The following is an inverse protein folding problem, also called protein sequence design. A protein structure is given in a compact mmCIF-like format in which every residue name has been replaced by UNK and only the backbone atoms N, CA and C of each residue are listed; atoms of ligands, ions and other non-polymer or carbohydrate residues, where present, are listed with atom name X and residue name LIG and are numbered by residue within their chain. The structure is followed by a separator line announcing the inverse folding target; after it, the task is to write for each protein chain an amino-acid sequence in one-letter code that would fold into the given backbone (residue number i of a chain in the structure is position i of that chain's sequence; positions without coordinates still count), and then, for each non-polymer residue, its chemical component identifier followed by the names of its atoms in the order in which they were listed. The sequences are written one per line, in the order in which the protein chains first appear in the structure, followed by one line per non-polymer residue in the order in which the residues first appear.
data_IF_187033015694
#
_entry.id   IF_187033015694
#
_cell.length_a   1.000
_cell.length_b   1.000
_cell.length_c   1.000
_cell.angle_alpha   90.00
_cell.angle_beta   90.00
_cell.angle_gamma   90.00
#
_symmetry.space_group_name_H-M   'P 1'
#
loop_
_entity.id
_entity.type
_entity.pdbx_description
1 polymer ?
#
# COMPACT_ATOMS: atom_id res chain seq x y z
N UNK A 1 2.16 15.27 1.38
CA UNK A 1 1.92 14.61 -0.14
C UNK A 1 1.63 13.09 0.07
N UNK A 2 1.32 12.01 -0.66
CA UNK A 2 1.40 10.88 -0.37
C UNK A 2 2.92 10.31 -0.18
N UNK A 3 2.97 10.34 -1.62
CA UNK A 3 4.80 10.20 -1.46
C UNK A 3 6.13 10.34 -0.61
N UNK A 4 5.54 11.18 0.30
CA UNK A 4 6.22 11.72 1.53
C UNK A 4 5.86 10.84 2.66
N UNK A 5 4.58 10.88 2.72
CA UNK A 5 4.49 9.25 3.87
C UNK A 5 4.70 8.18 3.57
N UNK A 6 4.73 7.56 2.55
CA UNK A 6 5.61 6.54 2.56
C UNK A 6 6.80 6.26 2.91
N UNK A 7 7.92 7.43 2.40
CA UNK A 7 8.88 6.81 2.97
C UNK A 7 9.33 7.34 4.64
N UNK A 8 8.34 8.28 4.76
CA UNK A 8 8.37 8.46 6.30
C UNK A 8 7.95 7.74 7.27
N UNK A 9 6.81 6.54 6.88
CA UNK A 9 6.44 5.97 7.40
C UNK A 9 7.79 4.48 7.44
N UNK A 10 8.04 4.08 6.27
CA UNK A 10 9.25 3.24 6.23
C UNK A 10 10.13 3.57 7.15
N UNK A 11 11.17 4.99 7.17
CA UNK A 11 11.85 4.95 8.08
C UNK A 11 11.51 4.60 9.60
N UNK A 12 10.31 5.54 9.63
CA UNK A 12 9.93 5.08 11.19
C UNK A 12 9.25 4.15 12.09
N UNK A 13 9.19 3.09 10.78
CA UNK A 13 8.81 1.61 11.50
C UNK A 13 9.48 0.89 12.22
N UNK A 14 10.72 1.39 13.14
CA UNK A 14 11.62 0.94 13.84
C UNK A 14 11.68 1.28 15.12
N UNK A 15 10.66 2.31 15.12
CA UNK A 15 10.11 3.01 16.12
C UNK A 15 8.61 3.08 16.16
N UNK A 16 7.89 2.06 17.28
CA UNK A 16 6.45 2.08 17.30
C UNK A 16 5.27 3.64 17.48
N UNK A 17 6.26 4.21 18.82
CA UNK A 17 5.46 5.31 18.45
C UNK A 17 5.69 6.42 17.64
N UNK A 18 6.59 6.53 17.40
CA UNK A 18 6.99 7.42 16.11
C UNK A 18 5.89 6.74 15.05
N UNK A 19 6.08 5.58 14.48
CA UNK A 19 5.58 5.21 13.57
C UNK A 19 4.24 5.08 13.63
N UNK A 20 3.50 5.13 14.89
CA UNK A 20 1.81 5.31 15.10
C UNK A 20 1.55 6.39 14.99
N UNK A 21 2.23 7.74 15.33
CA UNK A 21 2.25 9.21 14.76
C UNK A 21 1.96 9.49 13.43
N UNK A 22 2.93 8.73 12.38
CA UNK A 22 3.01 9.08 10.95
C UNK A 22 2.19 8.63 10.46
N UNK A 23 1.94 6.81 11.23
CA UNK A 23 0.19 6.36 10.21
C UNK A 23 -0.34 7.09 10.90
N UNK A 24 -1.38 7.52 12.06
CA UNK A 24 -1.86 8.60 12.48
C UNK A 24 -2.26 9.87 11.14
N UNK A 25 -1.09 10.08 11.04
CA UNK A 25 -1.02 11.38 9.89
C UNK A 25 -1.35 11.20 8.87
N UNK A 26 -0.85 9.80 8.11
CA UNK A 26 -1.07 9.47 7.14
C UNK A 26 -3.13 9.47 6.67
N UNK A 27 -3.34 8.55 7.85
CA UNK A 27 -4.43 8.24 7.42
C UNK A 27 -5.62 9.51 7.75
N UNK A 28 -5.25 10.42 8.34
CA UNK A 28 -5.67 11.55 8.69
C UNK A 28 -5.89 12.45 6.91
N UNK A 29 -4.68 12.17 6.42
CA UNK A 29 -4.42 12.74 5.23
C UNK A 29 -5.66 12.45 4.45
N UNK A 30 -5.15 11.00 4.11
CA UNK A 30 -6.49 10.15 3.82
C UNK A 30 -7.85 10.12 3.62
N UNK A 31 -8.40 10.85 4.69
CA UNK A 31 -9.49 10.64 5.29
C UNK A 31 -10.52 11.62 4.00
N UNK A 32 -11.79 10.34 3.69
CA UNK A 32 -12.02 10.84 2.23
C UNK A 32 -11.88 10.02 1.06
N UNK A 33 -11.05 9.74 1.19
CA UNK A 33 -10.20 8.76 -0.41
C UNK A 33 -11.34 7.91 0.47
N UNK A 34 -11.57 7.65 -1.18
CA UNK A 34 -12.31 6.45 -1.69
C UNK A 34 -12.44 4.87 -1.30
N UNK A 35 -11.33 4.49 -1.40
CA UNK A 35 -10.96 2.98 -1.30
C UNK A 35 -10.08 2.75 0.41
N UNK A 36 -11.13 2.94 1.46
CA UNK A 36 -10.14 2.85 2.56
C UNK A 36 -9.40 1.68 2.90
N UNK A 37 -9.71 0.66 2.18
CA UNK A 37 -9.32 -0.72 2.11
C UNK A 37 -7.48 -0.52 2.06
N UNK A 38 -7.22 0.30 1.02
CA UNK A 38 -6.01 0.68 0.04
C UNK A 38 -4.94 1.25 1.23
N UNK A 39 -5.52 2.32 2.13
CA UNK A 39 -4.79 2.94 3.51
C UNK A 39 -4.23 1.61 4.11
N UNK A 40 -5.33 1.00 4.57
CA UNK A 40 -4.94 -0.21 5.42
C UNK A 40 -3.95 -0.93 4.69
N UNK A 41 -4.04 -1.17 3.71
CA UNK A 41 -3.09 -2.28 3.24
C UNK A 41 -2.12 -1.74 2.93
N UNK A 42 -1.63 -0.61 2.44
CA UNK A 42 -0.18 0.10 2.84
C UNK A 42 0.13 0.15 4.09
N UNK A 43 -0.34 0.46 4.88
CA UNK A 43 -0.17 0.18 6.20
C UNK A 43 0.21 -0.90 6.80
N UNK A 44 -0.49 -2.05 6.45
CA UNK A 44 0.01 -3.25 6.76
C UNK A 44 1.72 -3.92 6.45
N UNK A 45 1.32 -3.75 4.85
CA UNK A 45 2.86 -4.09 4.47
C UNK A 45 4.06 -3.45 4.80
N UNK A 46 3.87 -1.80 5.55
CA UNK A 46 4.85 -1.25 5.62
C UNK A 46 5.50 -1.84 7.33
N UNK A 47 3.82 -1.96 8.12
CA UNK A 47 4.21 -2.61 10.02
C UNK A 47 4.46 -3.75 9.80
N UNK A 48 4.39 -4.89 8.57
CA UNK A 48 4.88 -6.33 9.00
C UNK A 48 6.15 -6.17 10.33
N UNK A 49 7.17 -5.46 10.03
CA UNK A 49 8.19 -5.69 10.76
C UNK A 49 8.99 -6.65 10.14
N UNK A 50 10.61 -6.39 9.98
CA UNK A 50 11.54 -7.51 9.51
C UNK A 50 11.47 -6.69 8.28
N UNK A 51 12.35 -7.09 7.42
CA UNK A 51 12.71 -6.55 5.94
C UNK A 51 11.73 -6.58 4.85
N UNK A 52 11.45 -5.41 4.23
CA UNK A 52 10.50 -5.78 3.27
C UNK A 52 11.38 -6.40 2.11
N UNK A 53 10.82 -7.11 1.65
CA UNK A 53 10.58 -7.74 0.33
C UNK A 53 11.00 -6.89 -1.15
N UNK A 54 11.38 -7.18 -2.30
CA UNK A 54 11.56 -6.44 -3.45
C UNK A 54 9.65 -6.52 -3.63
N UNK A 55 9.08 -7.74 -3.36
CA UNK A 55 7.47 -7.46 -4.24
C UNK A 55 6.83 -6.82 -3.06
N UNK A 56 7.13 -6.43 -2.07
CA UNK A 56 6.70 -6.03 -1.37
C UNK A 56 6.82 -3.96 -1.60
N UNK A 57 7.74 -3.95 -1.67
CA UNK A 57 8.35 -2.05 -2.40
C UNK A 57 7.15 -1.91 -3.56
N UNK A 58 7.24 -3.01 -4.64
CA UNK A 58 6.85 -3.06 -5.51
C UNK A 58 4.83 -2.68 -5.34
N UNK A 59 4.60 -3.67 -4.35
CA UNK A 59 3.20 -3.23 -3.90
C UNK A 59 2.50 -2.30 -3.35
N UNK A 60 4.19 -1.82 -2.55
CA UNK A 60 3.78 -0.20 -2.26
C UNK A 60 4.04 1.11 -3.45
N UNK A 61 4.10 0.96 -3.94
CA UNK A 61 5.05 1.78 -5.60
C UNK A 61 3.22 1.62 -6.08
N UNK A 62 3.26 0.29 -6.08
CA UNK A 62 1.33 0.02 -6.82
C UNK A 62 0.43 0.93 -6.06
N UNK A 63 0.09 0.77 -5.16
CA UNK A 63 -0.92 1.26 -4.47
C UNK A 63 -0.51 2.85 -4.23
N UNK A 64 0.21 3.23 -4.47
CA UNK A 64 0.98 4.84 -4.74
C UNK A 64 0.40 5.22 -6.01
N UNK A 65 0.94 4.90 -6.68
CA UNK A 65 0.18 4.74 -8.22
C UNK A 65 -1.50 4.71 -8.02
N UNK A 66 -1.51 3.77 -7.55
CA UNK A 66 -3.31 3.86 -7.51
C UNK A 66 -4.15 4.57 -6.79
N UNK A 67 -3.52 5.17 -5.97
CA UNK A 67 -4.15 6.55 -4.85
C UNK A 67 -3.66 7.61 -5.82
N UNK A 68 -2.44 7.73 -6.32
CA UNK A 68 -2.57 9.00 -7.47
C UNK A 68 -3.72 9.08 -8.46
N UNK A 69 -4.03 7.63 -8.95
CA UNK A 69 -4.64 7.99 -9.96
C UNK A 69 -6.06 8.14 -10.17
N UNK A 70 -6.29 7.63 -8.33
CA UNK A 70 -8.25 7.66 -7.99
C UNK A 70 -8.02 9.48 -7.64
N UNK A 71 -7.53 10.00 -7.24
CA UNK A 71 -6.89 11.21 -7.44
C UNK A 71 -7.84 11.99 -8.07
N UNK A 72 -6.61 11.94 -9.00
CA UNK A 72 -6.36 12.39 -10.02
C UNK A 72 -7.52 12.25 -10.95
N UNK A 73 -8.29 11.26 -10.74
CA UNK A 73 -10.11 10.52 -11.86
C UNK A 73 -9.09 9.95 -12.81
N UNK A 74 -8.27 9.63 -12.83
CA UNK A 74 -7.16 8.62 -14.15
C UNK A 74 -7.53 7.64 -13.97
N UNK A 75 -8.68 6.90 -14.13
CA UNK A 75 -9.43 5.66 -14.39
C UNK A 75 -8.84 4.33 -15.02
N UNK A 76 -8.27 5.13 -16.06
CA UNK A 76 -7.33 4.12 -16.79
C UNK A 76 -6.01 3.72 -16.23
N UNK A 77 -5.51 4.26 -15.48
CA UNK A 77 -4.24 4.36 -14.77
C UNK A 77 -4.55 3.65 -13.59
N UNK A 78 -5.61 3.52 -12.92
CA UNK A 78 -6.28 3.07 -11.72
C UNK A 78 -6.65 1.50 -12.04
N UNK A 79 -7.55 1.28 -13.13
CA UNK A 79 -7.52 0.10 -13.54
C UNK A 79 -6.36 -0.71 -13.75
N UNK A 80 -5.66 -0.26 -14.77
CA UNK A 80 -4.32 -0.75 -15.14
C UNK A 80 -3.43 -1.50 -13.92
N UNK A 81 -3.45 -0.38 -12.42
CA UNK A 81 -2.45 -0.55 -11.41
C UNK A 81 -2.96 -1.96 -10.61
N UNK A 82 -4.54 -1.74 -10.55
CA UNK A 82 -5.39 -3.17 -10.21
C UNK A 82 -5.43 -4.19 -10.41
N UNK A 83 -5.14 -4.27 -12.04
CA UNK A 83 -4.28 -5.25 -12.34
C UNK A 83 -3.38 -6.25 -12.14
N UNK A 84 -2.34 -5.09 -11.94
CA UNK A 84 -1.00 -5.16 -11.55
C UNK A 84 -0.89 -6.07 -10.43
N UNK A 85 -1.92 -5.13 -8.85
CA UNK A 85 -1.79 -4.98 -7.80
C UNK A 85 -2.14 -7.14 -7.65
N UNK A 86 -3.46 -7.17 -8.20
CA UNK A 86 -4.32 -8.59 -8.42
C UNK A 86 -3.28 -9.74 -8.71
N UNK A 87 -2.24 -8.79 -9.79
CA UNK A 87 -1.54 -10.06 -9.90
C UNK A 87 -0.49 -10.32 -9.09
N UNK A 88 0.18 -9.59 -8.52
CA UNK A 88 1.23 -10.10 -7.14
C UNK A 88 0.45 -10.01 -6.03
N UNK A 89 -1.05 -10.45 -5.77
CA UNK A 89 -0.67 -10.65 -4.73
C UNK A 89 -1.72 -12.19 -4.42
N UNK A 90 -1.79 -12.64 -6.01
CA UNK A 90 -2.00 -13.85 -6.29
C UNK A 90 -0.74 -14.42 -6.08
N UNK A 91 0.00 -14.12 -6.96
CA UNK A 91 1.35 -14.52 -7.16
C UNK A 91 1.79 -15.03 -5.29
N UNK A 92 1.58 -13.89 -4.84
CA UNK A 92 2.15 -14.34 -2.73
C UNK A 92 1.19 -15.25 -1.99
N UNK A 93 0.06 -14.88 -2.84
CA UNK A 93 -0.93 -16.06 -1.58
C UNK A 93 -1.52 -16.72 -2.43
N UNK A 94 -1.90 -16.66 -3.30
CA UNK A 94 -2.88 -17.22 -4.32
C UNK A 94 -1.99 -18.72 -4.51
N UNK A 95 -0.95 -18.31 -4.63
CA UNK A 95 -0.14 -19.96 -5.04
C UNK A 95 -0.28 -21.52 -3.93
N UNK A 96 -0.51 -20.44 -3.12
CA UNK A 96 -0.79 -21.92 -1.67
C UNK A 96 -2.24 -22.44 -2.15
N UNK A 97 -3.22 -21.73 -2.33
CA UNK A 97 -4.51 -22.05 -1.87
C UNK A 97 -4.98 -21.95 -3.81
N UNK A 98 -4.91 -21.69 -4.26
CA UNK A 98 -5.54 -21.50 -5.03
C UNK A 98 -5.34 -22.78 -5.82
N UNK A 99 -3.92 -23.54 -5.69
CA UNK A 99 -4.44 -24.40 -6.71
C UNK A 99 -5.30 -25.57 -6.38
N UNK A 100 -5.40 -25.18 -5.96
CA UNK A 100 -6.33 -26.42 -5.70
C UNK A 100 -6.92 -26.44 -6.49
N UNK A 101 -7.03 -25.93 -6.52
CA UNK A 101 -7.65 -25.90 -6.68
C UNK A 101 -8.19 -26.14 -7.58
#
# INVERSE_FOLDING_TARGET
ILKDYIPNMLYSRKDPKLFSTVRERFRSFMRGYRFPQDIDRIVSIIGTGGDLSADSFRLLELYAKKVAGVTREDFGVVESVCREIDRMEEGQGGSAGHLDS
#
